data_IF_897840201464
#
_entry.id   IF_897840201464
#
_cell.length_a   1.000
_cell.length_b   1.000
_cell.length_c   1.000
_cell.angle_alpha   90.00
_cell.angle_beta   90.00
_cell.angle_gamma   90.00
#
_symmetry.space_group_name_H-M   'P 1'
#
loop_
_entity.id
_entity.type
_entity.pdbx_description
1 polymer ?
#
# COMPACT_ATOMS: atom_id res chain seq x y z
N UNK A 1 -29.68 14.34 52.19
CA UNK A 1 -29.00 14.41 51.02
C UNK A 1 -28.99 15.29 49.86
N UNK A 2 -28.64 16.60 50.28
CA UNK A 2 -28.87 17.73 48.88
C UNK A 2 -28.46 17.12 47.87
N UNK A 3 -29.22 16.10 46.69
CA UNK A 3 -28.77 16.35 45.58
C UNK A 3 -28.63 18.06 44.72
N UNK A 4 -27.78 18.08 44.27
CA UNK A 4 -27.16 19.53 43.43
C UNK A 4 -27.81 18.56 42.39
N UNK A 5 -29.06 19.15 41.50
CA UNK A 5 -29.32 19.10 39.73
C UNK A 5 -28.72 19.92 39.07
N UNK A 6 -27.80 18.98 38.53
CA UNK A 6 -26.90 19.85 37.43
C UNK A 6 -27.45 20.51 36.24
N UNK A 7 -27.64 21.68 36.15
CA UNK A 7 -28.68 22.26 35.22
C UNK A 7 -28.32 22.03 34.01
N UNK A 8 -29.10 21.36 33.25
CA UNK A 8 -28.61 21.12 31.72
C UNK A 8 -28.19 22.31 30.75
N UNK A 9 -27.60 22.84 30.68
CA UNK A 9 -27.36 23.83 29.12
C UNK A 9 -27.58 23.06 28.45
N UNK A 10 -28.80 23.48 27.52
CA UNK A 10 -28.70 23.11 26.29
C UNK A 10 -28.12 23.77 25.44
N UNK A 11 -27.40 22.54 24.42
CA UNK A 11 -26.46 23.29 23.21
C UNK A 11 -27.82 24.26 22.20
N UNK A 12 -27.20 25.61 21.56
CA UNK A 12 -27.91 25.79 20.48
C UNK A 12 -27.77 25.39 19.29
N UNK A 13 -28.97 25.84 18.41
CA UNK A 13 -28.83 25.32 17.37
C UNK A 13 -27.47 25.91 16.21
N UNK A 14 -27.35 27.09 16.73
CA UNK A 14 -26.05 27.91 15.69
C UNK A 14 -24.91 27.53 16.32
N UNK A 15 -25.02 26.84 17.31
CA UNK A 15 -23.44 26.39 18.01
C UNK A 15 -23.09 25.02 17.32
N UNK A 16 -24.33 24.46 16.98
CA UNK A 16 -24.01 23.07 16.33
C UNK A 16 -23.55 23.39 14.55
N UNK A 17 -24.52 24.53 14.18
CA UNK A 17 -24.34 25.13 12.69
C UNK A 17 -22.54 25.49 12.42
N UNK A 18 -22.34 26.67 13.08
CA UNK A 18 -21.12 26.76 13.29
C UNK A 18 -19.16 25.67 13.16
N UNK A 19 -20.11 24.43 14.05
CA UNK A 19 -19.18 23.16 14.50
C UNK A 19 -19.06 22.73 12.76
N UNK A 20 -20.10 22.32 12.60
CA UNK A 20 -21.05 21.82 11.05
C UNK A 20 -19.81 22.43 9.73
N UNK A 21 -19.84 23.73 9.79
CA UNK A 21 -19.53 24.31 8.58
C UNK A 21 -17.59 24.50 8.59
N UNK A 22 -17.48 24.83 9.95
CA UNK A 22 -15.49 24.51 10.42
C UNK A 22 -15.44 23.08 10.06
N UNK A 23 -16.04 21.92 10.17
CA UNK A 23 -15.86 20.64 10.06
C UNK A 23 -15.69 20.18 8.48
N UNK A 24 -16.81 20.98 7.75
CA UNK A 24 -16.86 20.77 6.19
C UNK A 24 -16.31 21.46 5.76
N UNK A 25 -15.47 22.81 5.80
CA UNK A 25 -14.49 23.66 5.09
C UNK A 25 -13.04 22.29 5.68
N UNK A 26 -12.49 22.11 6.66
CA UNK A 26 -11.67 21.22 7.06
C UNK A 26 -11.37 19.79 6.32
N UNK A 27 -12.77 19.16 6.40
CA UNK A 27 -13.17 18.39 5.18
C UNK A 27 -12.74 17.99 4.12
N UNK A 28 -12.89 19.24 3.25
CA UNK A 28 -12.89 19.88 2.01
C UNK A 28 -11.46 19.70 1.93
N UNK A 29 -10.18 20.36 2.44
CA UNK A 29 -9.08 20.02 2.16
C UNK A 29 -8.29 18.98 2.16
N UNK A 30 -9.04 18.24 3.82
CA UNK A 30 -8.53 16.68 3.90
C UNK A 30 -8.77 15.74 3.42
N UNK A 31 -9.75 15.53 2.73
CA UNK A 31 -10.37 14.29 2.27
C UNK A 31 -9.29 13.73 0.58
N UNK A 32 -9.20 14.94 -0.12
CA UNK A 32 -8.49 14.49 -1.51
C UNK A 32 -6.78 14.30 -1.20
N UNK A 33 -6.28 15.20 0.22
CA UNK A 33 -4.55 14.85 0.09
C UNK A 33 -5.13 13.35 1.02
N UNK A 34 -5.80 12.94 1.86
CA UNK A 34 -5.74 11.19 2.40
C UNK A 34 -5.77 10.92 1.15
N UNK A 35 -6.58 11.60 0.45
CA UNK A 35 -6.92 9.91 -1.07
C UNK A 35 -5.20 9.19 -1.78
N UNK A 36 -4.43 10.86 -1.92
CA UNK A 36 -3.68 10.63 -2.65
C UNK A 36 -2.39 10.24 -1.94
N UNK A 37 -2.76 10.10 -0.36
CA UNK A 37 -1.64 9.84 0.23
C UNK A 37 -1.94 8.30 0.65
N UNK A 38 -2.66 8.00 0.76
CA UNK A 38 -3.19 6.39 0.56
C UNK A 38 -2.94 5.80 -0.77
N UNK A 39 -3.14 6.27 -1.70
CA UNK A 39 -2.90 5.71 -3.30
C UNK A 39 -1.18 5.82 -3.23
N UNK A 40 -0.37 6.43 -2.89
CA UNK A 40 0.78 6.31 -2.42
C UNK A 40 1.45 5.70 -1.70
N UNK A 41 0.82 5.56 0.02
CA UNK A 41 1.29 4.41 -0.02
C UNK A 41 0.68 2.90 -0.01
N UNK A 42 0.02 2.81 -0.94
CA UNK A 42 -0.36 1.66 -1.53
C UNK A 42 0.77 0.98 -2.63
N UNK A 43 1.46 2.11 -3.37
CA UNK A 43 2.27 2.09 -4.66
C UNK A 43 3.28 1.49 -3.49
N UNK A 44 4.27 2.13 -2.70
CA UNK A 44 5.41 2.08 -2.13
C UNK A 44 5.26 1.11 -1.32
N UNK A 45 3.89 0.39 -0.52
CA UNK A 45 3.56 -1.17 0.01
C UNK A 45 3.81 -2.06 -0.69
N UNK A 46 3.29 -1.67 -2.21
CA UNK A 46 3.47 -2.74 -3.31
C UNK A 46 5.24 -3.05 -3.65
N UNK A 47 5.56 -1.57 -4.04
CA UNK A 47 6.75 -1.88 -4.17
C UNK A 47 8.30 -2.69 -3.28
N UNK A 48 7.47 -2.18 -1.89
CA UNK A 48 8.54 -2.92 -0.86
C UNK A 48 8.05 -4.27 -0.91
N UNK A 49 7.07 -4.75 -1.05
CA UNK A 49 6.69 -6.32 -1.17
C UNK A 49 7.10 -6.98 -2.03
N UNK A 50 7.30 -6.28 -3.43
CA UNK A 50 8.05 -6.84 -4.47
C UNK A 50 9.39 -7.15 -4.35
N UNK A 51 10.05 -6.21 -3.65
CA UNK A 51 11.30 -6.26 -3.06
C UNK A 51 11.61 -7.21 -1.75
N UNK A 52 10.57 -7.71 -1.37
CA UNK A 52 10.94 -8.89 -0.18
C UNK A 52 10.41 -10.13 -1.24
N UNK A 53 9.63 -10.01 -2.31
CA UNK A 53 9.72 -11.16 -3.25
C UNK A 53 11.01 -11.31 -3.86
N UNK A 54 12.05 -10.07 -4.30
CA UNK A 54 13.12 -10.59 -5.09
C UNK A 54 13.84 -11.09 -4.21
N UNK A 55 14.12 -10.57 -2.85
CA UNK A 55 15.37 -10.73 -1.70
C UNK A 55 14.94 -12.70 -1.29
N UNK A 56 13.99 -12.98 -1.37
CA UNK A 56 13.33 -13.89 -0.74
C UNK A 56 13.76 -15.39 -2.68
N UNK A 57 13.87 -14.39 -3.30
CA UNK A 57 13.89 -15.69 -4.53
C UNK A 57 15.57 -15.87 -4.96
N UNK A 58 16.26 -14.28 -4.74
CA UNK A 58 17.71 -14.49 -4.88
C UNK A 58 18.20 -15.36 -3.36
N UNK A 59 17.60 -15.49 -2.40
CA UNK A 59 17.92 -16.53 -1.40
C UNK A 59 17.67 -17.66 -1.50
N UNK A 60 16.61 -17.88 -2.30
CA UNK A 60 16.13 -19.41 -2.59
C UNK A 60 17.10 -19.94 -3.78
N UNK A 61 17.30 -19.01 -4.62
CA UNK A 61 18.60 -19.68 -5.61
C UNK A 61 19.86 -20.01 -4.87
N UNK A 62 20.22 -18.94 -4.25
CA UNK A 62 21.67 -19.30 -3.75
C UNK A 62 21.45 -20.30 -3.17
N UNK A 63 20.79 -20.40 -2.04
CA UNK A 63 20.71 -21.91 -1.26
C UNK A 63 20.63 -23.26 -1.72
N UNK A 64 19.47 -23.42 -2.86
CA UNK A 64 19.37 -24.34 -3.81
C UNK A 64 19.91 -24.31 -5.01
N UNK A 65 21.44 -23.75 -5.25
CA UNK A 65 22.31 -23.40 -6.48
C UNK A 65 21.48 -23.18 -7.33
N UNK A 66 20.14 -22.38 -7.95
CA UNK A 66 20.08 -22.36 -9.14
C UNK A 66 20.17 -21.67 -9.73
N UNK A 67 20.53 -21.81 -11.41
CA UNK A 67 20.40 -20.96 -12.19
C UNK A 67 19.67 -19.47 -12.51
N UNK A 68 20.48 -18.27 -12.71
CA UNK A 68 19.68 -17.38 -13.42
C UNK A 68 17.96 -17.42 -14.24
N UNK A 69 18.08 -18.60 -15.28
CA UNK A 69 17.23 -19.02 -16.19
C UNK A 69 15.74 -19.96 -15.28
N UNK A 70 16.27 -20.38 -13.63
CA UNK A 70 15.50 -21.07 -13.41
C UNK A 70 13.50 -20.63 -13.09
N UNK A 71 12.97 -21.18 -13.86
CA UNK A 71 11.60 -21.38 -13.42
C UNK A 71 11.59 -20.70 -11.81
N UNK A 72 10.85 -19.70 -10.86
CA UNK A 72 10.34 -20.17 -9.60
C UNK A 72 8.83 -19.93 -9.60
N UNK A 73 8.62 -20.58 -8.69
CA UNK A 73 7.18 -21.23 -8.07
C UNK A 73 7.03 -20.12 -7.16
N UNK A 74 5.53 -19.85 -6.78
CA UNK A 74 5.55 -19.35 -5.38
C UNK A 74 5.39 -20.14 -4.29
N UNK A 75 5.26 -21.66 -4.50
CA UNK A 75 5.82 -22.76 -3.14
C UNK A 75 7.04 -22.77 -2.85
N UNK A 76 8.09 -22.27 -3.54
CA UNK A 76 9.04 -22.34 -3.15
C UNK A 76 9.68 -21.33 -2.35
N UNK A 77 9.09 -20.09 -2.46
CA UNK A 77 9.52 -18.86 -2.00
C UNK A 77 8.66 -19.05 -0.31
N UNK A 78 7.74 -20.08 -0.10
CA UNK A 78 6.67 -20.12 0.91
C UNK A 78 7.66 -20.11 2.42
N UNK A 79 9.13 -20.70 2.19
CA UNK A 79 9.85 -21.45 3.53
C UNK A 79 10.85 -19.68 3.61
N UNK A 80 10.69 -18.72 2.48
CA UNK A 80 11.96 -17.90 2.82
C UNK A 80 11.31 -16.52 3.09
N UNK A 81 9.80 -17.08 2.91
CA UNK A 81 8.77 -15.63 3.33
C UNK A 81 7.89 -15.72 5.08
N UNK A 82 9.08 -14.95 6.29
CA UNK A 82 8.61 -15.65 7.58
C UNK A 82 6.79 -15.04 7.82
N UNK A 83 6.40 -14.11 6.99
CA UNK A 83 4.68 -13.99 7.16
C UNK A 83 4.09 -14.23 5.92
N UNK A 84 4.36 -15.33 5.27
CA UNK A 84 3.82 -15.41 3.90
C UNK A 84 3.69 -14.93 3.13
N UNK A 85 3.05 -14.82 1.97
CA UNK A 85 3.45 -14.65 1.10
C UNK A 85 2.37 -13.27 0.58
N UNK A 86 2.96 -11.55 0.24
CA UNK A 86 2.50 -10.79 0.71
C UNK A 86 1.39 -10.31 -0.22
N UNK A 87 0.35 -9.71 0.17
CA UNK A 87 -0.70 -9.53 -1.05
C UNK A 87 -0.72 -7.84 -1.34
N UNK A 88 -0.91 -7.57 -2.45
CA UNK A 88 -1.23 -6.03 -3.48
C UNK A 88 -2.25 -5.68 -2.38
N UNK A 89 -1.19 -4.28 -1.35
CA UNK A 89 -2.21 -3.54 -1.05
C UNK A 89 -4.01 -2.56 -1.87
N UNK A 90 -3.60 -2.99 -3.05
CA UNK A 90 -4.19 -2.50 -4.31
C UNK A 90 -5.07 -3.44 -5.10
N UNK A 91 -5.27 -5.10 -4.33
CA UNK A 91 -5.66 -5.90 -4.98
C UNK A 91 -5.68 -6.81 -6.14
N UNK A 92 -4.03 -6.16 -6.31
CA UNK A 92 -3.11 -6.99 -7.37
C UNK A 92 -2.70 -8.59 -7.37
N UNK A 93 -2.34 -9.02 -8.35
CA UNK A 93 -1.39 -10.45 -7.84
C UNK A 93 -0.37 -10.02 -8.42
N UNK A 94 0.78 -10.81 -7.93
CA UNK A 94 2.00 -10.97 -8.20
C UNK A 94 2.82 -11.88 -9.53
N UNK A 95 2.91 -11.61 -10.59
CA UNK A 95 3.70 -12.70 -11.42
C UNK A 95 5.17 -13.05 -10.99
N UNK A 96 5.53 -13.94 -10.86
CA UNK A 96 7.08 -14.45 -10.82
C UNK A 96 7.81 -15.18 -12.21
N UNK A 97 8.79 -14.74 -12.83
CA UNK A 97 9.54 -15.48 -13.65
C UNK A 97 10.42 -16.65 -13.82
N UNK A 98 11.82 -15.77 -14.00
CA UNK A 98 12.77 -16.37 -14.03
C UNK A 98 13.86 -16.15 -12.69
N UNK A 99 14.43 -16.50 -12.15
CA UNK A 99 15.64 -16.40 -10.76
C UNK A 99 15.90 -14.67 -11.07
N UNK A 100 16.24 -14.51 -12.90
CA UNK A 100 17.12 -12.79 -13.09
C UNK A 100 15.82 -12.06 -13.26
N UNK A 101 14.89 -12.82 -13.51
CA UNK A 101 12.93 -11.35 -13.96
C UNK A 101 12.90 -11.02 -12.41
N UNK A 102 13.03 -9.74 -12.47
CA UNK A 102 12.30 -9.26 -11.35
C UNK A 102 10.39 -9.31 -11.41
N UNK A 103 10.60 -9.78 -10.22
CA UNK A 103 8.91 -10.23 -9.83
C UNK A 103 7.83 -8.50 -10.15
N UNK A 104 6.86 -9.08 -10.96
CA UNK A 104 5.78 -7.96 -10.65
C UNK A 104 4.81 -7.99 -10.37
N UNK A 105 4.12 -6.39 -10.64
CA UNK A 105 2.51 -6.55 -10.06
C UNK A 105 1.33 -6.13 -11.39
N UNK A 106 0.45 -6.96 -11.31
CA UNK A 106 -0.50 -6.52 -12.84
C UNK A 106 -1.33 -5.16 -12.00
N UNK A 107 -0.75 -4.50 -11.37
CA UNK A 107 -1.55 -3.17 -11.00
C UNK A 107 -0.44 -2.03 -11.38
N UNK A 108 -1.26 -1.31 -12.40
CA UNK A 108 -0.31 -0.30 -12.95
C UNK A 108 0.78 0.96 -12.02
N UNK A 109 1.65 1.11 -11.96
CA UNK A 109 2.60 1.71 -11.37
C UNK A 109 3.01 1.26 -10.16
N UNK A 110 3.02 0.00 -10.08
CA UNK A 110 3.83 -1.28 -9.05
C UNK A 110 4.59 -1.27 -9.47
N UNK A 111 5.71 -1.09 -10.36
CA UNK A 111 6.71 -1.74 -10.69
C UNK A 111 8.49 -1.15 -9.82
N UNK A 112 9.22 -2.19 -9.63
CA UNK A 112 10.49 -1.85 -8.92
C UNK A 112 11.55 -1.80 -10.14
N UNK A 113 11.32 -1.52 -11.72
CA UNK A 113 12.52 -1.33 -12.56
C UNK A 113 12.82 0.25 -11.68
N UNK A 114 14.32 0.78 -12.26
CA UNK A 114 14.21 1.65 -11.77
C UNK A 114 13.74 3.16 -12.77
N UNK A 115 12.75 4.10 -12.26
CA UNK A 115 12.14 4.89 -13.45
C UNK A 115 13.16 5.50 -14.76
N UNK A 116 14.36 5.36 -15.30
CA UNK A 116 14.89 5.57 -16.31
C UNK A 116 14.18 4.77 -17.90
N UNK A 117 13.04 4.40 -17.07
CA UNK A 117 12.40 4.11 -18.35
C UNK A 117 10.53 4.10 -18.96
N UNK A 118 10.03 4.16 -17.76
CA UNK A 118 8.77 4.77 -17.25
C UNK A 118 8.62 6.42 -17.78
N UNK A 119 9.65 7.15 -18.59
CA UNK A 119 8.70 9.07 -18.85
C UNK A 119 8.49 9.17 -19.90
N UNK A 120 8.15 7.81 -20.74
CA UNK A 120 7.90 7.91 -21.72
C UNK A 120 5.99 8.16 -22.31
N UNK A 121 5.07 7.46 -20.80
CA UNK A 121 4.04 7.19 -21.42
C UNK A 121 2.62 7.64 -21.11
N UNK A 122 3.15 8.82 -19.84
CA UNK A 122 1.72 10.02 -19.08
C UNK A 122 1.76 11.46 -20.01
N UNK A 123 1.99 11.47 -20.61
CA UNK A 123 1.40 13.13 -21.19
C UNK A 123 1.29 12.98 -22.70
N UNK A 124 0.25 12.72 -23.43
CA UNK A 124 -0.91 13.36 -24.43
C UNK A 124 -2.71 13.31 -23.32
#
# INVERSE_FOLDING_TARGET
>A
MKASTFSSRGFTLVEIMIVVAIIGLLAAVAIPNLIKARKNAQVNACKANLRTIEFAIQQWALEKRKRDDSEVSLEDLESYMKDGIPRCPSGGEYTLGTVEEKPTCNVGGHTIIPEEEEEGEEEE
#
